data_IF_669846906432
#
_entry.id   IF_669846906432
#
_cell.length_a   1.000
_cell.length_b   1.000
_cell.length_c   1.000
_cell.angle_alpha   90.00
_cell.angle_beta   90.00
_cell.angle_gamma   90.00
#
_symmetry.space_group_name_H-M   'P 1'
#
loop_
_entity.id
_entity.type
_entity.pdbx_description
1 polymer ?
#
# COMPACT_ATOMS: atom_id res chain seq x y z
N UNK A 1 44.22 0.35 8.42
CA UNK A 1 42.85 0.10 8.34
C UNK A 1 41.26 0.68 7.78
N UNK A 2 40.72 -0.60 7.27
CA UNK A 2 39.80 0.23 6.12
C UNK A 2 39.00 1.04 6.70
N UNK A 3 38.60 2.01 6.35
CA UNK A 3 37.33 2.63 6.58
C UNK A 3 35.82 1.78 6.78
N UNK A 4 35.08 1.35 7.50
CA UNK A 4 34.26 0.72 7.29
C UNK A 4 33.34 1.90 6.57
N UNK A 5 32.46 1.50 5.45
CA UNK A 5 31.10 2.27 4.93
C UNK A 5 30.19 1.47 4.74
N UNK A 6 28.53 1.94 4.66
CA UNK A 6 27.95 1.11 4.41
C UNK A 6 27.70 1.64 2.81
N UNK A 7 27.37 0.12 1.90
CA UNK A 7 27.72 0.36 0.39
C UNK A 7 26.16 -0.36 -0.08
N UNK A 8 25.90 -0.13 -1.12
CA UNK A 8 24.67 -0.50 -2.10
C UNK A 8 24.98 -0.61 -3.23
N UNK A 9 24.84 -1.68 -3.65
CA UNK A 9 24.74 -2.40 -4.98
C UNK A 9 23.67 -2.77 -5.78
N UNK A 10 23.42 -2.38 -6.77
CA UNK A 10 22.83 -3.34 -7.81
C UNK A 10 23.02 -4.95 -8.16
N UNK A 11 22.21 -5.56 -7.97
CA UNK A 11 22.53 -7.06 -8.05
C UNK A 11 21.97 -7.37 -9.45
N UNK A 12 21.63 -8.06 -10.12
CA UNK A 12 21.13 -9.02 -11.11
C UNK A 12 21.24 -10.35 -10.52
N UNK A 13 19.37 -10.61 -9.95
CA UNK A 13 18.92 -11.77 -9.71
C UNK A 13 19.52 -12.66 -11.05
N UNK A 14 20.06 -14.11 -11.07
CA UNK A 14 19.88 -14.94 -12.42
C UNK A 14 18.77 -15.70 -12.56
N UNK A 15 17.65 -15.43 -11.26
CA UNK A 15 16.62 -15.92 -11.67
C UNK A 15 15.36 -15.27 -12.08
N UNK A 16 15.50 -13.92 -12.35
CA UNK A 16 14.50 -12.67 -12.85
C UNK A 16 15.15 -11.54 -13.48
N UNK A 17 14.63 -11.38 -14.25
CA UNK A 17 15.06 -9.47 -14.46
C UNK A 17 15.09 -8.77 -13.69
N UNK A 18 14.27 -8.87 -12.42
CA UNK A 18 14.19 -7.55 -11.64
C UNK A 18 15.97 -7.77 -11.04
N UNK A 19 16.14 -6.41 -10.85
CA UNK A 19 17.31 -5.85 -10.53
C UNK A 19 16.99 -5.78 -8.58
N UNK A 20 17.83 -6.22 -8.33
CA UNK A 20 17.92 -6.21 -6.58
C UNK A 20 18.97 -5.59 -6.12
N UNK A 21 18.94 -5.10 -4.99
CA UNK A 21 19.53 -3.61 -4.33
C UNK A 21 20.35 -4.87 -2.85
N UNK A 22 21.88 -4.59 -2.84
CA UNK A 22 22.08 -5.43 -1.77
C UNK A 22 22.81 -4.28 -0.99
N UNK A 23 22.23 -4.21 0.03
CA UNK A 23 23.35 -3.70 1.36
C UNK A 23 24.62 -4.33 2.66
N UNK A 24 25.18 -4.02 2.19
CA UNK A 24 26.12 -4.17 3.31
C UNK A 24 26.90 -3.42 3.76
N UNK A 25 27.98 -3.71 4.76
CA UNK A 25 29.34 -2.48 5.26
C UNK A 25 30.41 -3.22 4.45
N UNK A 26 30.80 -2.54 4.04
CA UNK A 26 32.93 -3.01 3.34
C UNK A 26 33.00 -3.10 4.70
N UNK A 27 34.11 -4.63 4.38
CA UNK A 27 34.79 -5.59 5.41
C UNK A 27 33.91 -6.33 6.35
N UNK A 28 32.41 -6.38 5.97
CA UNK A 28 31.43 -7.42 6.44
C UNK A 28 30.94 -8.17 5.27
N UNK A 29 31.86 -9.39 4.71
CA UNK A 29 30.67 -9.84 3.55
C UNK A 29 29.68 -10.55 4.37
N UNK A 30 29.70 -11.06 4.86
CA UNK A 30 28.36 -12.21 5.24
C UNK A 30 26.91 -11.55 5.73
N UNK A 31 27.04 -9.82 6.18
CA UNK A 31 25.95 -9.07 6.47
C UNK A 31 25.50 -8.19 5.38
N UNK A 32 25.09 -8.99 4.46
CA UNK A 32 24.30 -8.12 3.23
C UNK A 32 22.87 -8.76 3.60
N UNK A 33 22.23 -7.83 3.28
CA UNK A 33 20.68 -7.36 3.19
C UNK A 33 20.56 -7.02 1.86
N UNK A 34 19.60 -7.82 1.08
CA UNK A 34 18.82 -7.81 -0.03
C UNK A 34 17.61 -7.01 0.07
N UNK A 35 17.45 -6.11 -0.94
CA UNK A 35 15.72 -5.42 -1.05
C UNK A 35 15.35 -5.35 -2.06
N UNK A 36 14.28 -5.42 -2.50
CA UNK A 36 13.25 -5.77 -3.96
C UNK A 36 12.95 -4.20 -4.44
N UNK A 37 13.50 -3.31 -3.77
CA UNK A 37 13.33 -1.66 -4.29
C UNK A 37 14.61 -0.63 -3.92
N UNK A 38 14.78 0.07 -4.74
CA UNK A 38 15.89 1.02 -4.61
C UNK A 38 15.25 1.94 -3.06
N UNK A 39 14.46 2.45 -2.80
CA UNK A 39 13.61 2.63 -1.63
C UNK A 39 13.69 2.08 -0.30
N UNK A 40 13.51 0.84 -0.58
CA UNK A 40 13.56 -0.44 0.59
C UNK A 40 15.73 0.08 1.12
N UNK A 41 15.77 -0.47 -0.09
CA UNK A 41 17.65 -0.56 0.32
C UNK A 41 18.22 1.57 0.78
N UNK A 42 17.37 2.29 0.08
CA UNK A 42 17.62 3.68 0.98
C UNK A 42 17.50 3.66 2.33
N UNK A 43 15.85 3.25 2.95
CA UNK A 43 15.51 2.98 3.99
C UNK A 43 16.69 2.16 5.09
N UNK A 44 16.78 0.87 4.46
CA UNK A 44 17.74 0.13 5.06
C UNK A 44 18.92 1.39 5.56
N UNK A 45 19.72 1.24 4.90
CA UNK A 45 21.27 1.98 4.39
C UNK A 45 21.01 2.99 5.94
N UNK A 46 19.92 3.69 5.87
CA UNK A 46 19.92 5.27 7.27
C UNK A 46 19.83 4.32 8.36
N UNK A 47 18.48 3.12 8.20
CA UNK A 47 18.47 2.59 9.56
C UNK A 47 19.56 1.84 10.39
N UNK A 48 20.54 1.20 9.42
CA UNK A 48 21.84 0.65 9.44
C UNK A 48 22.89 1.74 9.94
N UNK A 49 23.11 3.03 9.36
CA UNK A 49 23.72 4.19 9.92
C UNK A 49 23.21 4.51 11.52
N UNK A 50 21.89 4.47 11.96
CA UNK A 50 21.44 5.36 13.08
C UNK A 50 22.01 4.01 14.21
N UNK A 51 22.36 2.78 13.70
CA UNK A 51 22.42 1.73 15.03
C UNK A 51 24.36 1.67 14.72
N UNK A 52 24.64 1.40 13.65
CA UNK A 52 26.45 1.48 13.56
C UNK A 52 27.22 2.25 13.96
N UNK A 53 26.71 3.57 13.47
CA UNK A 53 27.11 5.11 13.40
C UNK A 53 28.33 5.17 12.06
N UNK A 54 27.88 3.98 11.56
CA UNK A 54 28.91 4.32 9.55
C UNK A 54 28.21 5.00 9.01
N UNK A 55 29.42 5.75 8.74
CA UNK A 55 28.74 6.23 7.05
C UNK A 55 28.33 5.77 5.82
N UNK A 56 27.91 6.07 5.43
CA UNK A 56 27.00 5.28 4.11
C UNK A 56 27.88 5.89 2.96
N UNK A 57 27.97 5.22 1.97
CA UNK A 57 28.87 6.45 0.25
C UNK A 57 28.25 6.70 -0.36
N UNK A 58 28.37 7.91 -0.78
CA UNK A 58 27.84 9.09 -1.53
C UNK A 58 27.52 8.27 -2.72
N UNK A 59 28.39 7.53 -3.23
CA UNK A 59 28.42 6.98 -4.84
C UNK A 59 26.87 6.52 -4.27
N UNK A 60 26.98 5.49 -3.41
CA UNK A 60 25.59 4.64 -3.49
C UNK A 60 24.40 5.18 -3.01
N UNK A 61 24.44 5.87 -2.53
CA UNK A 61 22.80 7.12 -2.20
C UNK A 61 22.57 8.15 -3.66
N UNK A 62 23.68 8.65 -4.49
CA UNK A 62 23.21 9.27 -6.00
C UNK A 62 22.56 8.11 -6.62
N UNK A 63 23.32 6.75 -6.81
CA UNK A 63 22.64 5.77 -7.80
C UNK A 63 21.13 5.58 -7.23
N UNK A 64 21.00 5.27 -5.61
CA UNK A 64 19.80 5.13 -6.02
C UNK A 64 18.99 5.90 -5.86
N UNK A 65 19.16 7.39 -5.51
CA UNK A 65 18.34 8.65 -5.78
C UNK A 65 17.85 8.29 -7.45
N UNK A 66 18.58 8.34 -7.89
CA UNK A 66 18.50 8.52 -9.19
C UNK A 66 17.41 7.23 -10.22
N UNK A 67 17.44 5.94 -9.63
CA UNK A 67 17.02 4.85 -9.88
C UNK A 67 15.65 4.97 -8.72
N UNK A 68 15.77 5.82 -7.95
CA UNK A 68 14.13 5.87 -7.40
C UNK A 68 13.24 7.15 -8.03
N UNK A 69 13.95 8.00 -8.79
CA UNK A 69 13.41 9.01 -9.34
C UNK A 69 13.00 8.19 -11.16
N UNK A 70 13.15 7.10 -11.28
CA UNK A 70 13.05 6.55 -12.41
C UNK A 70 11.96 5.96 -12.21
N UNK A 71 12.26 4.91 -11.39
CA UNK A 71 11.16 4.09 -10.72
C UNK A 71 9.41 4.48 -10.56
N UNK A 72 9.76 5.97 -9.81
CA UNK A 72 8.39 6.48 -10.12
C UNK A 72 8.02 7.61 -11.05
N UNK A 73 8.66 7.38 -11.84
CA UNK A 73 8.45 8.30 -13.15
C UNK A 73 7.62 6.84 -13.86
N UNK A 74 8.02 5.77 -14.12
CA UNK A 74 7.77 4.29 -14.41
C UNK A 74 6.36 4.01 -13.71
N UNK A 75 5.64 4.31 -12.70
CA UNK A 75 4.89 4.09 -11.54
C UNK A 75 3.91 5.14 -11.75
N UNK A 76 4.13 6.64 -12.32
CA UNK A 76 3.48 7.35 -12.31
C UNK A 76 2.81 7.82 -13.84
N UNK A 77 3.64 7.24 -14.72
CA UNK A 77 2.63 6.67 -16.14
C UNK A 77 2.11 5.66 -15.86
N UNK A 78 2.31 4.52 -15.59
CA UNK A 78 1.78 3.33 -15.11
C UNK A 78 0.56 3.27 -14.41
N UNK A 79 0.05 4.49 -13.53
CA UNK A 79 -1.06 5.19 -12.63
C UNK A 79 -1.97 5.86 -13.93
N UNK A 80 -1.25 6.73 -14.59
CA UNK A 80 -1.95 7.29 -15.97
C UNK A 80 -2.79 6.15 -16.83
N UNK A 81 -2.13 5.31 -17.32
CA UNK A 81 -2.53 4.73 -18.24
C UNK A 81 -3.81 3.69 -17.64
N UNK A 82 -3.66 2.80 -16.13
CA UNK A 82 -4.49 2.75 -15.48
C UNK A 82 -6.14 3.17 -15.14
N UNK A 83 -5.60 4.68 -14.75
CA UNK A 83 -6.69 5.69 -15.11
C UNK A 83 -7.42 5.44 -16.22
N UNK A 84 -6.70 5.78 -17.41
CA UNK A 84 -7.69 6.08 -18.52
C UNK A 84 -7.85 4.58 -18.74
N UNK A 85 -7.87 3.15 -18.39
CA UNK A 85 -8.16 1.93 -19.06
C UNK A 85 -9.54 1.96 -17.87
N UNK A 86 -9.56 2.43 -16.84
CA UNK A 86 -10.39 2.42 -15.94
C UNK A 86 -11.95 3.42 -16.59
N UNK A 87 -11.50 4.36 -16.73
CA UNK A 87 -12.63 5.73 -17.62
C UNK A 87 -12.96 4.93 -19.17
N UNK A 88 -12.38 4.29 -19.74
CA UNK A 88 -12.82 3.72 -21.17
C UNK A 88 -13.75 2.15 -20.58
N UNK A 89 -12.99 1.58 -19.57
CA UNK A 89 -13.72 0.93 -19.52
C UNK A 89 -15.32 0.49 -18.98
N UNK A 90 -15.39 1.96 -17.86
CA UNK A 90 -16.61 2.43 -17.92
C UNK A 90 -17.73 2.87 -18.41
N UNK A 91 -17.19 3.53 -19.42
CA UNK A 91 -17.72 4.48 -20.66
C UNK A 91 -18.12 3.58 -21.71
N UNK A 92 -17.61 2.15 -21.98
CA UNK A 92 -18.06 1.13 -22.88
C UNK A 92 -19.06 -0.19 -22.09
N UNK A 93 -19.24 0.13 -20.46
CA UNK A 93 -19.76 -0.68 -20.32
C UNK A 93 -21.55 0.60 -19.67
N UNK A 94 -21.13 1.70 -19.90
CA UNK A 94 -22.47 2.69 -19.98
C UNK A 94 -23.15 2.94 -21.03
N UNK A 95 -21.84 2.81 -22.21
CA UNK A 95 -22.70 2.69 -23.79
C UNK A 95 -23.24 1.28 -23.81
N UNK A 96 -23.31 -0.06 -23.72
CA UNK A 96 -23.46 -1.36 -23.80
C UNK A 96 -24.46 -1.24 -22.41
N UNK A 97 -24.88 -0.70 -21.86
CA UNK A 97 -26.04 -1.35 -20.82
C UNK A 97 -27.48 -0.93 -21.41
N UNK A 98 -28.51 -1.93 -21.14
CA UNK A 98 -29.34 -2.18 -22.09
C UNK A 98 -30.85 -1.62 -21.31
N UNK A 99 -30.27 -0.74 -20.16
CA UNK A 99 -31.68 -0.10 -19.30
C UNK A 99 -32.14 1.50 -20.15
N UNK A 100 -31.85 1.49 -20.83
CA UNK A 100 -32.58 2.81 -21.53
C UNK A 100 -33.53 2.78 -22.57
N UNK A 101 -34.04 1.72 -22.42
CA UNK A 101 -34.97 1.34 -23.90
C UNK A 101 -36.54 1.42 -23.22
N UNK A 102 -36.67 1.75 -21.70
CA UNK A 102 -37.88 1.11 -20.86
C UNK A 102 -38.57 2.80 -20.78
N UNK A 103 -38.01 3.98 -20.87
CA UNK A 103 -39.02 5.02 -20.12
C UNK A 103 -39.48 6.04 -21.42
N UNK A 104 -40.46 5.73 -21.39
CA UNK A 104 -40.92 7.09 -21.95
C UNK A 104 -42.45 8.14 -20.93
N UNK A 105 -42.65 8.61 -21.00
CA UNK A 105 -42.84 9.51 -19.43
C UNK A 105 -44.61 10.08 -19.57
N UNK A 106 -45.49 9.85 -18.40
CA UNK A 106 -46.16 10.66 -18.51
C UNK A 106 -47.11 11.52 -17.49
N UNK A 107 -46.85 12.38 -16.94
CA UNK A 107 -47.73 13.42 -16.28
C UNK A 107 -48.84 12.69 -15.73
N UNK A 108 -49.36 13.67 -14.34
CA UNK A 108 -49.06 14.73 -13.45
C UNK A 108 -50.41 14.86 -12.34
N UNK A 109 -50.04 14.78 -10.92
CA UNK A 109 -50.15 15.80 -9.81
C UNK A 109 -51.80 15.11 -9.35
N UNK A 110 -52.19 15.92 -8.47
CA UNK A 110 -51.43 15.48 -6.68
C UNK A 110 -52.86 15.26 -5.61
N UNK A 111 -52.50 15.06 -4.64
CA UNK A 111 -52.92 15.66 -3.21
C UNK A 111 -52.44 15.53 -1.89
N UNK A 112 -51.83 16.12 -0.97
CA UNK A 112 -51.75 15.83 0.68
C UNK A 112 -52.87 16.00 1.52
N UNK A 113 -52.80 15.85 2.86
CA UNK A 113 -51.75 15.56 3.74
C UNK A 113 -52.37 14.78 4.99
N UNK A 114 -51.82 14.58 5.98
CA UNK A 114 -52.00 14.40 7.76
C UNK A 114 -51.55 12.81 8.43
N UNK A 115 -50.26 13.58 9.35
CA UNK A 115 -50.26 12.33 10.25
C UNK A 115 -51.14 12.72 11.85
N UNK A 116 -51.24 11.89 12.82
CA UNK A 116 -50.83 11.75 13.59
C UNK A 116 -50.37 10.75 14.38
N UNK A 117 -49.38 10.36 14.98
CA UNK A 117 -49.13 9.68 16.06
C UNK A 117 -49.72 8.06 17.01
N UNK A 118 -49.24 7.22 17.19
CA UNK A 118 -49.48 6.23 17.99
C UNK A 118 -48.69 5.53 18.76
N UNK A 119 -48.17 5.36 19.84
CA UNK A 119 -46.84 4.71 20.92
C UNK A 119 -47.37 3.52 21.01
N UNK A 120 -46.64 2.90 21.45
CA UNK A 120 -46.56 1.43 22.67
C UNK A 120 -45.48 0.37 21.52
N UNK A 121 -44.57 -0.68 22.00
CA UNK A 121 -44.31 -0.71 23.65
C UNK A 121 -43.26 -1.59 23.56
N UNK A 122 -42.31 -1.00 25.22
CA UNK A 122 -40.54 -1.51 25.25
C UNK A 122 -41.04 -2.97 25.11
N UNK A 123 -39.47 -3.43 24.73
CA UNK A 123 -38.66 -4.52 25.81
C UNK A 123 -37.55 -3.80 25.62
N UNK A 124 -36.83 -3.37 27.31
CA UNK A 124 -34.91 -3.15 27.27
C UNK A 124 -34.62 -4.30 27.94
N UNK A 125 -33.46 -4.27 27.52
CA UNK A 125 -32.72 -5.60 27.81
C UNK A 125 -31.15 -4.30 28.45
N UNK A 126 -31.12 -3.94 29.20
CA UNK A 126 -29.70 -3.31 30.11
C UNK A 126 -29.09 -4.48 30.69
N UNK A 127 -28.07 -4.53 30.06
CA UNK A 127 -26.60 -4.36 30.14
C UNK A 127 -26.14 -5.06 31.51
N UNK A 128 -24.93 -5.28 31.79
CA UNK A 128 -23.42 -5.67 32.15
C UNK A 128 -23.80 -6.62 33.54
N UNK A 129 -22.65 -7.21 33.80
CA UNK A 129 -21.50 -6.52 33.74
C UNK A 129 -20.00 -8.55 33.78
N UNK A 130 -19.21 -7.41 33.12
CA UNK A 130 -17.57 -7.99 34.20
C UNK A 130 -17.15 -9.35 34.37
N UNK A 131 -15.98 -9.39 34.30
CA UNK A 131 -14.22 -9.29 33.44
C UNK A 131 -13.71 -11.16 33.52
N UNK A 132 -12.11 -11.02 33.07
CA UNK A 132 -12.00 -11.95 32.34
C UNK A 132 -11.12 -12.99 33.66
N UNK A 133 -10.67 -14.13 33.45
CA UNK A 133 -9.65 -15.21 33.75
C UNK A 133 -9.26 -15.75 32.45
N UNK A 134 -8.26 -15.53 32.13
CA UNK A 134 -6.50 -16.51 32.57
C UNK A 134 -6.28 -17.79 32.64
N UNK A 135 -5.38 -18.21 31.98
CA UNK A 135 -4.73 -19.02 32.52
C UNK A 135 -4.86 -20.84 31.55
N UNK A 136 -3.22 -21.48 31.25
CA UNK A 136 -3.57 -22.89 31.33
C UNK A 136 -4.38 -23.63 30.30
N UNK A 137 -3.03 -24.45 29.33
CA UNK A 137 -2.53 -25.74 29.39
C UNK A 137 -1.08 -25.07 28.70
N UNK A 138 -0.32 -25.47 29.42
CA UNK A 138 1.36 -26.01 28.84
C UNK A 138 1.19 -27.55 29.34
N UNK A 139 1.90 -28.32 28.85
CA UNK A 139 2.47 -30.22 28.36
C UNK A 139 1.81 -30.56 27.47
N UNK A 140 3.35 -31.06 26.62
CA UNK A 140 4.16 -32.24 27.10
C UNK A 140 4.94 -32.06 26.02
#
# INVERSE_FOLDING_TARGET
MESKVIIITVVKSNKSENKVWAVGITGEEQEKAYCKSPYKAMRFAFLLKKRTGISIEDASLKSLSEQIAEQKAEEAQAAEVQKMLEESTKEFLEKNSVDTVLAKPKAEQPEQPEKPKKSRKRTKKVALPVEPTAELVAFL
#
